data_IF_339151270329
#
_entry.id   IF_339151270329
#
_cell.length_a   1.000
_cell.length_b   1.000
_cell.length_c   1.000
_cell.angle_alpha   90.00
_cell.angle_beta   90.00
_cell.angle_gamma   90.00
#
_symmetry.space_group_name_H-M   'P 1'
#
loop_
_entity.id
_entity.type
_entity.pdbx_description
1 polymer ?
#
# COMPACT_ATOMS: atom_id res chain seq x y z
N UNK A 1 45.39 46.43 -12.78
CA UNK A 1 44.43 46.29 -11.65
C UNK A 1 44.09 44.73 -12.20
N UNK A 2 43.77 44.08 -11.37
CA UNK A 2 43.36 42.53 -10.91
C UNK A 2 42.33 42.86 -10.41
N UNK A 3 41.01 42.05 -10.66
CA UNK A 3 40.21 40.68 -10.02
C UNK A 3 38.98 40.70 -10.38
N UNK A 4 39.08 39.19 -11.57
CA UNK A 4 37.59 38.85 -12.22
C UNK A 4 37.58 37.98 -10.92
N UNK A 5 36.11 38.78 -10.56
CA UNK A 5 34.96 37.61 -9.50
C UNK A 5 33.68 37.01 -10.34
N UNK A 6 33.89 36.21 -10.67
CA UNK A 6 32.82 35.21 -11.02
C UNK A 6 32.75 34.34 -9.64
N UNK A 7 31.35 34.49 -9.33
CA UNK A 7 30.96 33.52 -8.17
C UNK A 7 29.69 33.28 -8.67
N UNK A 8 29.62 31.99 -9.18
CA UNK A 8 28.55 31.07 -9.79
C UNK A 8 28.64 30.30 -8.70
N UNK A 9 27.54 30.26 -7.56
CA UNK A 9 26.92 29.14 -7.01
C UNK A 9 25.78 29.46 -6.51
N UNK A 10 24.80 28.94 -7.82
CA UNK A 10 23.65 27.98 -7.60
C UNK A 10 22.92 28.29 -6.31
N UNK A 11 21.82 28.52 -6.19
CA UNK A 11 20.42 28.54 -5.98
C UNK A 11 20.20 27.02 -5.67
N UNK A 12 20.97 26.41 -5.01
CA UNK A 12 20.31 24.91 -4.66
C UNK A 12 19.06 25.29 -4.37
N UNK A 13 17.69 25.22 -5.09
CA UNK A 13 16.52 24.82 -4.58
C UNK A 13 16.30 23.37 -4.15
N UNK A 14 16.76 23.22 -2.89
CA UNK A 14 16.86 22.57 -1.76
C UNK A 14 15.24 22.54 -1.63
N UNK A 15 14.41 21.90 -2.77
CA UNK A 15 13.09 21.96 -2.66
C UNK A 15 12.81 20.22 -1.48
N UNK A 16 12.98 20.83 -0.17
CA UNK A 16 12.25 19.63 1.32
C UNK A 16 11.34 18.73 0.77
N UNK A 17 12.33 17.39 0.46
CA UNK A 17 11.29 16.33 0.80
C UNK A 17 10.04 16.25 1.60
N UNK A 18 8.60 16.28 0.90
CA UNK A 18 7.36 16.17 1.79
C UNK A 18 7.72 14.70 2.00
N UNK A 19 8.40 14.83 3.29
CA UNK A 19 8.17 13.38 3.76
C UNK A 19 6.52 12.88 4.19
N UNK A 20 5.81 12.00 3.15
CA UNK A 20 5.38 10.91 3.65
C UNK A 20 5.95 9.51 3.84
N UNK A 21 4.95 9.22 4.83
CA UNK A 21 5.67 7.83 5.83
C UNK A 21 7.61 8.27 6.58
N UNK A 22 7.58 7.88 7.41
CA UNK A 22 8.64 7.57 8.49
C UNK A 22 9.43 6.33 7.81
N UNK A 23 11.04 6.29 7.94
CA UNK A 23 11.55 5.52 7.26
C UNK A 23 11.48 4.13 8.22
N UNK A 24 11.46 3.79 9.34
CA UNK A 24 11.31 2.99 10.39
C UNK A 24 9.94 2.35 9.90
N UNK A 25 8.66 2.94 9.52
CA UNK A 25 7.32 2.81 9.58
C UNK A 25 6.89 1.86 8.19
N UNK A 26 8.40 1.99 7.43
CA UNK A 26 7.99 1.81 5.69
C UNK A 26 8.80 -0.06 6.36
N UNK A 27 9.88 -0.24 6.71
CA UNK A 27 10.37 -1.55 7.26
C UNK A 27 9.76 -2.07 8.32
N UNK A 28 8.77 -1.77 9.41
CA UNK A 28 7.80 -2.70 10.13
C UNK A 28 6.53 -2.88 9.91
N UNK A 29 5.91 -1.53 8.84
CA UNK A 29 4.46 -1.62 8.62
C UNK A 29 4.47 -1.44 7.32
N UNK A 30 2.93 -2.29 6.77
CA UNK A 30 2.57 -2.61 5.60
C UNK A 30 2.14 -1.07 5.42
N UNK A 31 2.75 -0.58 4.10
CA UNK A 31 2.45 0.61 3.40
C UNK A 31 2.83 1.93 4.56
N UNK A 32 3.83 1.92 5.18
CA UNK A 32 3.79 2.45 6.61
C UNK A 32 2.62 3.05 6.78
N UNK A 33 2.07 2.55 7.44
CA UNK A 33 1.10 2.65 7.96
C UNK A 33 -0.13 3.48 7.55
N UNK A 34 -0.51 3.86 6.28
CA UNK A 34 -1.21 4.01 5.31
C UNK A 34 -2.38 3.81 4.86
N UNK A 35 -2.48 2.36 5.72
CA UNK A 35 -2.98 1.60 4.78
C UNK A 35 -2.67 0.59 3.03
N UNK A 36 -3.74 -0.02 2.92
CA UNK A 36 -3.76 -0.26 1.49
C UNK A 36 -4.82 -0.88 0.44
N UNK A 37 -4.64 -1.38 -0.33
CA UNK A 37 -6.58 -1.72 -1.27
C UNK A 37 -6.18 -3.24 -1.07
N UNK A 38 -7.15 -4.13 -1.31
CA UNK A 38 -7.18 -5.76 -1.44
C UNK A 38 -8.48 -5.39 -2.82
N UNK A 39 -7.82 -6.23 -3.55
CA UNK A 39 -8.61 -6.17 -4.79
C UNK A 39 -8.75 -8.15 -4.91
N UNK A 40 -10.67 -7.84 -5.09
CA UNK A 40 -10.87 -9.38 -4.91
C UNK A 40 -11.59 -9.84 -6.04
N UNK A 41 -11.00 -10.84 -6.92
CA UNK A 41 -11.49 -11.14 -8.16
C UNK A 41 -12.50 -12.28 -7.39
N UNK A 42 -13.60 -12.03 -7.75
CA UNK A 42 -14.42 -13.39 -7.78
C UNK A 42 -15.41 -13.28 -8.59
N UNK A 43 -16.37 -13.69 -9.99
CA UNK A 43 -17.52 -14.15 -10.22
C UNK A 43 -18.90 -14.12 -9.59
N UNK A 44 -18.94 -14.14 -8.39
CA UNK A 44 -20.31 -14.82 -7.44
C UNK A 44 -20.03 -13.99 -6.24
N UNK A 45 -19.35 -13.61 -6.02
CA UNK A 45 -18.49 -13.03 -4.45
C UNK A 45 -19.23 -11.79 -4.09
N UNK A 46 -20.14 -11.66 -3.17
CA UNK A 46 -20.75 -9.99 -3.07
C UNK A 46 -19.93 -9.26 -1.84
N UNK A 47 -19.44 -7.85 -2.22
CA UNK A 47 -19.13 -7.23 -1.33
C UNK A 47 -19.25 -7.58 0.18
N UNK A 48 -20.73 -7.74 0.58
CA UNK A 48 -21.13 -8.40 1.73
C UNK A 48 -21.01 -9.20 2.41
N UNK A 49 -20.68 -10.61 1.45
CA UNK A 49 -20.19 -11.79 1.80
C UNK A 49 -19.05 -11.81 2.52
N UNK A 50 -17.69 -10.53 2.37
CA UNK A 50 -16.64 -10.63 2.44
C UNK A 50 -16.65 -10.00 4.17
N UNK A 51 -15.37 -11.17 5.30
CA UNK A 51 -15.37 -10.05 6.18
C UNK A 51 -13.70 -10.50 6.44
N UNK A 52 -13.08 -9.68 7.12
CA UNK A 52 -11.48 -9.35 7.25
C UNK A 52 -11.44 -9.37 8.87
N UNK A 53 -10.43 -9.60 8.94
CA UNK A 53 -10.52 -9.88 10.83
C UNK A 53 -8.42 -9.71 10.85
N UNK A 54 -7.74 -8.60 11.82
CA UNK A 54 -7.03 -9.28 12.51
C UNK A 54 -6.61 -9.77 13.89
N UNK A 55 -5.87 -10.44 13.96
CA UNK A 55 -5.64 -10.89 15.43
C UNK A 55 -7.02 -11.08 16.40
N UNK A 56 -8.19 -11.71 15.25
CA UNK A 56 -9.04 -11.98 15.83
C UNK A 56 -10.20 -10.89 16.09
N UNK A 57 -9.67 -9.37 15.93
CA UNK A 57 -10.57 -8.34 15.53
C UNK A 57 -10.82 -8.09 14.29
N UNK A 58 -12.90 -8.43 14.48
CA UNK A 58 -13.39 -8.19 12.61
C UNK A 58 -12.31 -6.49 12.07
N UNK A 59 -12.21 -6.22 11.38
CA UNK A 59 -11.83 -5.12 10.55
C UNK A 59 -13.04 -4.54 9.52
N UNK A 60 -13.46 -3.38 9.63
CA UNK A 60 -14.12 -2.79 9.13
C UNK A 60 -13.74 -1.79 7.69
N UNK A 61 -13.42 -2.52 6.11
CA UNK A 61 -13.05 -1.90 5.38
C UNK A 61 -13.64 -0.94 4.83
N UNK A 62 -12.62 0.27 4.17
CA UNK A 62 -13.38 0.96 3.39
C UNK A 62 -13.94 0.70 2.25
N UNK A 63 -14.84 0.53 1.33
CA UNK A 63 -15.22 0.18 0.12
C UNK A 63 -15.76 1.19 -0.81
N UNK A 64 -14.69 0.69 -2.11
CA UNK A 64 -14.83 1.17 -2.93
C UNK A 64 -15.62 0.13 -4.38
N UNK A 65 -17.14 0.17 -4.78
CA UNK A 65 -17.48 -0.54 -5.78
C UNK A 65 -16.63 -0.25 -7.14
N UNK A 66 -15.92 -0.89 -7.79
CA UNK A 66 -15.43 -0.93 -8.93
C UNK A 66 -15.60 -1.79 -10.03
N UNK A 67 -17.18 -1.61 -10.56
CA UNK A 67 -17.42 -2.02 -11.59
C UNK A 67 -17.46 -3.51 -11.56
N UNK A 68 -17.77 -4.22 -12.44
CA UNK A 68 -18.10 -5.33 -13.11
C UNK A 68 -17.45 -6.83 -12.79
N UNK A 69 -17.11 -7.53 -11.42
CA UNK A 69 -15.93 -9.11 -11.51
C UNK A 69 -15.25 -8.73 -10.30
N UNK A 70 -15.16 -7.57 -9.98
CA UNK A 70 -14.42 -7.63 -8.33
C UNK A 70 -14.65 -6.52 -7.68
N UNK A 71 -14.33 -7.07 -6.04
CA UNK A 71 -14.45 -5.64 -5.23
C UNK A 71 -13.27 -5.38 -4.20
N UNK A 72 -13.48 -4.15 -4.00
CA UNK A 72 -12.08 -3.49 -3.42
C UNK A 72 -12.55 -2.80 -2.40
N UNK A 73 -11.02 -3.30 -1.12
CA UNK A 73 -11.11 -3.06 0.34
C UNK A 73 -9.94 -2.24 0.62
N UNK A 74 -10.38 -1.28 1.32
CA UNK A 74 -9.39 -0.33 1.73
C UNK A 74 -8.73 -0.67 3.16
N UNK A 75 -7.69 -1.34 3.55
CA UNK A 75 -7.55 -2.17 5.03
C UNK A 75 -6.53 -1.10 5.48
N UNK A 76 -7.23 0.14 6.42
CA UNK A 76 -6.69 1.05 7.13
C UNK A 76 -6.16 0.60 8.41
N UNK A 77 -5.69 -0.34 8.29
CA UNK A 77 -5.38 -0.72 9.85
C UNK A 77 -3.40 -0.93 9.68
N UNK A 78 -3.28 -0.46 11.25
CA UNK A 78 -1.76 -0.14 11.68
C UNK A 78 -0.84 -1.94 11.63
N UNK A 79 -0.88 -2.61 10.44
CA UNK A 79 -0.68 -3.83 10.39
C UNK A 79 1.57 -3.47 10.46
N UNK A 80 1.86 -4.43 10.85
CA UNK A 80 2.86 -4.96 10.80
C UNK A 80 3.23 -6.04 9.45
N UNK A 81 4.52 -6.15 8.79
CA UNK A 81 4.78 -6.90 8.11
C UNK A 81 4.34 -8.48 8.33
N UNK A 82 5.13 -8.46 9.77
CA UNK A 82 4.59 -10.00 10.15
C UNK A 82 3.22 -10.07 10.63
N UNK A 83 1.94 -9.36 10.62
CA UNK A 83 0.51 -9.84 10.97
C UNK A 83 0.18 -10.74 9.77
N UNK A 84 -1.05 -11.21 10.33
CA UNK A 84 -1.83 -11.97 9.33
C UNK A 84 -2.94 -11.30 9.12
N UNK A 85 -4.06 -10.90 8.06
CA UNK A 85 -5.59 -10.87 7.53
C UNK A 85 -5.76 -11.84 7.41
N UNK A 86 -7.07 -12.32 8.48
CA UNK A 86 -8.02 -13.53 7.79
C UNK A 86 -9.20 -13.01 6.63
N UNK A 87 -9.10 -13.40 5.27
CA UNK A 87 -10.55 -12.97 5.34
C UNK A 87 -11.69 -14.56 5.23
N UNK A 88 -12.71 -14.01 5.56
CA UNK A 88 -13.81 -14.82 5.45
C UNK A 88 -14.36 -14.56 4.17
N UNK A 89 -14.89 -15.61 3.54
CA UNK A 89 -15.67 -15.50 2.25
C UNK A 89 -16.64 -17.21 2.16
N UNK A 90 -17.89 -17.25 1.98
CA UNK A 90 -18.60 -18.49 1.66
C UNK A 90 -18.43 -19.53 2.80
N UNK A 91 -17.94 -19.30 3.84
CA UNK A 91 -17.40 -20.18 4.67
C UNK A 91 -15.85 -20.87 4.79
N UNK A 92 -14.94 -20.28 3.83
CA UNK A 92 -13.70 -20.21 3.53
C UNK A 92 -13.03 -19.24 4.43
N UNK A 93 -11.98 -19.60 4.71
CA UNK A 93 -11.02 -18.83 5.45
C UNK A 93 -9.87 -18.53 4.81
N UNK A 94 -9.04 -17.64 4.16
CA UNK A 94 -7.75 -17.22 3.04
C UNK A 94 -7.39 -16.81 3.98
N UNK A 95 -5.89 -16.74 4.33
CA UNK A 95 -5.15 -16.11 5.19
C UNK A 95 -4.16 -15.38 4.26
N UNK A 96 -3.92 -14.06 4.61
CA UNK A 96 -3.35 -13.20 3.35
C UNK A 96 -1.91 -12.61 5.01
N UNK A 97 -0.81 -13.24 4.44
CA UNK A 97 0.71 -12.92 5.35
C UNK A 97 1.50 -12.48 4.43
N UNK A 98 2.69 -12.60 4.90
CA UNK A 98 4.50 -12.71 4.76
C UNK A 98 4.51 -11.19 4.00
N UNK A 99 3.97 -9.98 4.24
CA UNK A 99 3.65 -8.73 3.55
C UNK A 99 4.92 -7.96 3.06
N UNK A 100 5.02 -7.33 2.31
CA UNK A 100 6.39 -6.58 1.77
C UNK A 100 6.26 -4.75 1.18
N UNK A 101 6.89 -4.33 1.71
CA UNK A 101 6.78 -2.84 1.25
C UNK A 101 7.88 -3.15 0.00
N UNK A 102 7.73 -1.68 -1.24
CA UNK A 102 8.24 -1.10 -2.13
C UNK A 102 8.51 0.08 -1.51
N UNK A 103 9.56 0.93 -2.02
CA UNK A 103 10.33 2.26 -1.64
C UNK A 103 10.27 3.10 -3.07
N UNK A 104 9.40 3.76 -3.08
CA UNK A 104 9.46 4.32 -4.73
C UNK A 104 9.50 6.20 -4.44
N UNK A 105 10.08 6.76 -5.56
CA UNK A 105 10.17 7.82 -5.78
C UNK A 105 9.30 8.35 -6.56
N UNK A 106 8.50 9.53 -6.10
CA UNK A 106 7.51 9.98 -7.12
C UNK A 106 7.59 11.48 -7.31
N UNK A 107 6.63 12.19 -8.05
CA UNK A 107 6.36 13.35 -8.18
C UNK A 107 5.14 14.30 -7.98
N UNK A 108 5.35 15.05 -6.63
CA UNK A 108 3.86 15.35 -6.20
C UNK A 108 3.63 16.26 -7.21
N UNK A 109 2.27 16.05 -8.04
CA UNK A 109 1.74 17.37 -9.36
C UNK A 109 1.38 18.72 -8.81
N UNK A 110 1.28 18.71 -7.34
CA UNK A 110 1.18 19.95 -6.81
C UNK A 110 1.92 20.83 -6.51
N UNK A 111 2.95 20.37 -6.48
CA UNK A 111 4.49 21.69 -5.90
C UNK A 111 5.10 21.11 -7.09
N UNK A 112 5.57 20.21 -7.82
CA UNK A 112 6.25 19.49 -8.75
C UNK A 112 8.07 18.74 -7.83
N UNK A 113 7.79 18.71 -6.45
CA UNK A 113 8.85 18.20 -5.59
C UNK A 113 8.64 16.19 -5.39
N UNK A 114 9.84 16.14 -5.55
CA UNK A 114 9.96 14.60 -5.33
C UNK A 114 9.72 14.64 -3.80
N UNK A 115 8.51 13.24 -4.15
CA UNK A 115 8.38 12.60 -2.45
C UNK A 115 8.66 11.24 -2.37
N UNK A 116 8.88 10.54 -1.47
CA UNK A 116 9.09 8.85 -1.18
C UNK A 116 7.67 8.27 -0.88
N UNK A 117 7.22 7.28 -1.32
CA UNK A 117 6.37 6.45 -1.11
C UNK A 117 6.89 5.37 -0.33
N UNK A 118 6.08 4.66 0.61
CA UNK A 118 5.97 3.34 0.62
C UNK A 118 4.81 2.39 0.59
N UNK A 119 4.55 1.45 -0.09
CA UNK A 119 3.24 0.77 -0.76
C UNK A 119 3.58 -0.49 -0.62
N UNK A 120 2.56 -1.35 -0.22
CA UNK A 120 2.74 -2.89 -0.09
C UNK A 120 2.66 -3.25 -1.28
N UNK A 121 3.86 -4.16 -2.07
CA UNK A 121 4.59 -4.79 -2.71
C UNK A 121 4.29 -6.03 -3.23
N UNK A 122 4.24 -6.96 -2.18
CA UNK A 122 3.54 -8.87 -2.17
C UNK A 122 2.81 -8.85 -0.97
N UNK A 123 2.62 -9.95 -0.50
CA UNK A 123 1.66 -10.95 0.46
C UNK A 123 1.88 -12.20 -0.15
N UNK A 124 1.65 -13.40 0.70
CA UNK A 124 0.99 -14.51 0.18
C UNK A 124 -0.15 -14.66 0.64
N UNK A 125 -0.74 -15.54 -0.33
CA UNK A 125 -2.10 -15.85 0.40
C UNK A 125 -1.97 -17.79 -0.06
N UNK A 126 -2.71 -18.41 1.45
CA UNK A 126 -2.56 -19.89 0.88
C UNK A 126 -1.43 -20.31 0.08
N UNK A 127 0.04 -19.55 0.21
CA UNK A 127 1.29 -20.10 0.37
C UNK A 127 1.94 -19.90 -1.38
N UNK A 128 0.90 -18.84 -2.22
CA UNK A 128 0.99 -18.86 -3.35
C UNK A 128 1.05 -16.99 -3.00
N UNK A 129 2.37 -16.57 -3.88
CA UNK A 129 2.52 -14.87 -3.77
C UNK A 129 1.55 -14.23 -4.25
N UNK A 130 1.29 -13.80 -3.96
CA UNK A 130 0.49 -12.74 -4.71
C UNK A 130 0.88 -11.12 -4.93
N UNK A 131 0.68 -10.30 -6.06
CA UNK A 131 1.84 -9.41 -6.56
C UNK A 131 1.02 -8.32 -6.06
N UNK A 132 1.08 -6.90 -5.98
CA UNK A 132 0.89 -5.21 -6.41
C UNK A 132 0.31 -5.42 -7.42
N UNK A 133 -0.53 -4.74 -7.97
CA UNK A 133 -0.92 -4.25 -9.09
C UNK A 133 -0.57 -2.55 -9.41
N UNK A 134 0.81 -2.01 -8.74
CA UNK A 134 1.32 -0.89 -9.02
C UNK A 134 0.91 0.42 -8.87
N UNK A 135 0.11 -0.20 -8.02
CA UNK A 135 -0.69 1.42 -6.72
C UNK A 135 -1.07 0.94 -5.19
N UNK A 136 -0.38 -0.06 -4.51
CA UNK A 136 -0.78 -0.28 -3.26
C UNK A 136 -1.58 -1.18 -3.06
N UNK A 137 -2.33 -1.91 -4.08
CA UNK A 137 -3.15 -2.59 -3.89
C UNK A 137 -2.80 -4.67 -4.29
N UNK A 138 -2.96 -4.96 -3.61
CA UNK A 138 -2.63 -6.41 -3.29
C UNK A 138 -4.14 -7.31 -4.43
N UNK A 139 -3.19 -7.93 -5.02
CA UNK A 139 -4.85 -8.70 -6.32
C UNK A 139 -5.26 -10.24 -5.37
N UNK A 140 -6.23 -10.24 -5.25
CA UNK A 140 -6.70 -11.40 -4.49
C UNK A 140 -7.83 -12.24 -5.47
N UNK A 141 -7.24 -13.90 -5.85
CA UNK A 141 -8.43 -14.45 -6.96
C UNK A 141 -8.73 -15.61 -5.98
N UNK A 142 -9.89 -15.45 -5.48
CA UNK A 142 -11.03 -16.43 -5.08
C UNK A 142 -11.33 -17.52 -6.08
N UNK A 143 -11.23 -18.91 -5.41
CA UNK A 143 -11.70 -20.03 -6.08
C UNK A 143 -13.39 -20.39 -5.45
#
# INVERSE_FOLDING_TARGET
MARLIIFLVLFSCQKTAVKTYNNDDCNIYVAGKKGFWIDIYSKEIKASDITFSVKDKKVIPETKEVGIGNNNFFIKENLKLIDTISLECSGKIYKIYDFENLRENAINGSNHKSIEICRVSTAKINGKTIPDSRNNILKVYLE
#
